data_IF_270767196634
#
_entry.id   IF_270767196634
#
_cell.length_a   1.000
_cell.length_b   1.000
_cell.length_c   1.000
_cell.angle_alpha   90.00
_cell.angle_beta   90.00
_cell.angle_gamma   90.00
#
_symmetry.space_group_name_H-M   'P 1'
#
loop_
_entity.id
_entity.type
_entity.pdbx_description
1 polymer ?
#
# COMPACT_ATOMS: atom_id res chain seq x y z
N UNK A 1 -36.40 -10.54 8.22
CA UNK A 1 -34.90 -11.35 8.48
C UNK A 1 -34.03 -10.53 8.28
N UNK A 2 -33.18 -9.82 9.31
CA UNK A 2 -32.23 -9.21 9.85
C UNK A 2 -31.07 -10.20 9.46
N UNK A 3 -30.39 -10.36 8.02
CA UNK A 3 -28.95 -10.99 8.24
C UNK A 3 -27.69 -10.18 8.73
N UNK A 4 -27.00 -10.71 9.63
CA UNK A 4 -26.13 -10.46 10.94
C UNK A 4 -24.98 -10.24 9.52
N UNK A 5 -23.93 -9.32 9.75
CA UNK A 5 -22.86 -8.95 8.91
C UNK A 5 -21.83 -10.35 9.47
N UNK A 6 -22.00 -11.05 8.01
CA UNK A 6 -20.59 -12.44 9.02
C UNK A 6 -19.65 -11.69 8.65
N UNK A 7 -18.79 -12.21 10.09
CA UNK A 7 -17.71 -11.42 10.34
C UNK A 7 -16.81 -11.13 9.66
N UNK A 8 -15.45 -10.49 9.34
CA UNK A 8 -14.61 -10.32 8.02
C UNK A 8 -14.43 -11.54 8.43
N UNK A 9 -14.10 -12.02 6.95
CA UNK A 9 -13.16 -13.24 6.86
C UNK A 9 -11.93 -13.49 7.44
N UNK A 10 -11.02 -13.77 8.42
CA UNK A 10 -10.34 -13.84 9.08
C UNK A 10 -8.95 -13.47 8.46
N UNK A 11 -8.83 -12.29 8.94
CA UNK A 11 -7.28 -11.85 7.86
C UNK A 11 -5.79 -13.24 7.60
N UNK A 12 -5.96 -13.69 7.03
CA UNK A 12 -4.66 -14.21 6.60
C UNK A 12 -3.76 -13.52 6.98
N UNK A 13 -3.49 -13.82 8.51
CA UNK A 13 -1.93 -13.48 8.94
C UNK A 13 -1.17 -13.87 8.16
N UNK A 14 -1.03 -14.20 6.98
CA UNK A 14 0.47 -14.81 6.11
C UNK A 14 1.90 -14.73 6.71
N UNK A 15 3.18 -14.90 7.02
CA UNK A 15 4.73 -14.65 6.85
C UNK A 15 4.83 -13.63 5.84
N UNK A 16 5.24 -12.37 7.00
CA UNK A 16 5.94 -11.54 6.20
C UNK A 16 6.75 -11.40 5.38
N UNK A 17 6.91 -11.16 4.53
CA UNK A 17 7.52 -11.51 2.85
C UNK A 17 8.33 -10.08 2.09
N UNK A 18 9.42 -10.38 2.64
CA UNK A 18 10.25 -9.15 1.45
C UNK A 18 10.40 -9.50 0.05
N UNK A 19 10.10 -8.41 -0.83
CA UNK A 19 10.55 -8.55 -1.81
C UNK A 19 11.22 -7.99 -2.63
N UNK A 20 12.28 -8.04 -3.23
CA UNK A 20 13.49 -6.99 -3.58
C UNK A 20 12.89 -6.26 -4.75
N UNK A 21 13.26 -4.97 -5.09
CA UNK A 21 12.61 -4.00 -6.20
C UNK A 21 13.87 -3.53 -6.52
N UNK A 22 14.00 -3.50 -8.07
CA UNK A 22 15.09 -1.97 -8.51
C UNK A 22 14.93 -0.93 -7.71
N UNK A 23 14.05 -0.37 -6.88
CA UNK A 23 14.28 1.06 -6.40
C UNK A 23 14.66 0.75 -4.70
N UNK A 24 14.40 -0.72 -4.15
CA UNK A 24 14.79 -0.99 -2.23
C UNK A 24 14.18 -2.71 -2.63
N UNK A 25 13.23 -2.11 -1.50
CA UNK A 25 12.52 -3.18 -0.92
C UNK A 25 10.80 -3.19 -0.52
N UNK A 26 10.47 -4.57 -0.74
CA UNK A 26 9.02 -3.77 -0.30
C UNK A 26 8.66 -5.47 0.84
N UNK A 27 8.62 -4.74 2.04
CA UNK A 27 8.13 -5.89 2.90
C UNK A 27 6.31 -5.62 3.30
N UNK A 28 5.82 -6.94 3.05
CA UNK A 28 4.55 -7.49 2.57
C UNK A 28 4.01 -7.82 3.91
N UNK A 29 3.21 -7.08 5.05
CA UNK A 29 2.68 -7.61 5.95
C UNK A 29 1.60 -8.14 6.50
N UNK A 30 0.27 -7.40 5.53
CA UNK A 30 -1.09 -7.66 5.37
C UNK A 30 -1.52 -8.19 3.97
N UNK A 31 -2.14 -8.78 4.06
CA UNK A 31 -2.99 -9.12 2.66
C UNK A 31 -4.51 -9.31 3.12
N UNK A 32 -5.66 -8.82 3.25
CA UNK A 32 -6.75 -8.88 2.80
C UNK A 32 -7.49 -8.79 2.20
N UNK A 33 -9.23 -8.51 2.47
CA UNK A 33 -9.78 -8.72 0.77
C UNK A 33 -10.28 -6.96 0.97
N UNK A 34 -9.59 -6.67 1.92
CA UNK A 34 -9.96 -4.99 2.23
C UNK A 34 -8.89 -4.12 2.02
N UNK A 35 -8.16 -4.12 2.60
CA UNK A 35 -6.68 -3.63 2.59
C UNK A 35 -5.14 -4.15 2.23
N UNK A 36 -4.41 -3.76 1.57
CA UNK A 36 -2.61 -4.18 1.73
C UNK A 36 -2.04 -3.63 2.59
N UNK A 37 -1.09 -4.32 3.62
CA UNK A 37 -0.17 -3.56 4.30
C UNK A 37 1.17 -3.77 4.15
N UNK A 38 1.77 -2.73 3.65
CA UNK A 38 3.21 -2.83 3.00
C UNK A 38 4.56 -1.90 3.98
N UNK A 39 5.76 -2.25 4.05
CA UNK A 39 6.47 -1.15 4.80
C UNK A 39 7.78 -1.09 2.92
N UNK A 40 7.84 0.10 2.42
CA UNK A 40 8.70 0.32 1.46
C UNK A 40 9.93 1.01 2.01
N UNK A 41 11.31 0.61 1.47
CA UNK A 41 12.05 1.10 1.80
C UNK A 41 12.62 1.38 0.47
N UNK A 42 12.76 2.77 0.13
CA UNK A 42 13.22 3.37 -1.04
C UNK A 42 14.66 4.03 -1.05
N UNK A 43 15.36 3.42 -1.93
CA UNK A 43 16.70 3.83 -1.97
C UNK A 43 16.88 5.39 -2.26
N UNK A 44 18.03 6.01 -2.37
CA UNK A 44 18.61 7.60 -2.73
C UNK A 44 18.65 7.02 -4.06
N UNK A 45 17.66 8.14 -4.13
CA UNK A 45 17.98 8.44 -5.97
C UNK A 45 16.94 7.34 -7.15
N UNK A 46 16.01 6.95 -6.30
CA UNK A 46 14.89 6.10 -6.62
C UNK A 46 13.60 6.90 -6.61
N UNK A 47 12.88 5.99 -7.56
CA UNK A 47 11.16 6.54 -7.49
C UNK A 47 10.42 5.27 -7.58
N UNK A 48 9.22 5.51 -6.77
CA UNK A 48 8.27 4.28 -7.54
C UNK A 48 7.29 5.30 -8.35
N UNK A 49 6.89 4.19 -9.53
CA UNK A 49 5.49 4.44 -10.84
C UNK A 49 4.63 5.88 -9.82
N UNK A 50 4.68 6.55 -10.79
CA UNK A 50 3.41 7.48 -10.18
C UNK A 50 2.20 6.82 -10.72
N UNK A 51 1.01 6.80 -9.68
CA UNK A 51 -0.29 5.82 -9.05
C UNK A 51 -0.94 6.27 -9.51
N UNK A 52 -2.24 5.97 -10.42
CA UNK A 52 -3.18 6.16 -10.44
C UNK A 52 -4.63 5.39 -9.89
N UNK A 53 -6.13 5.49 -9.26
CA UNK A 53 -6.65 4.57 -8.27
C UNK A 53 -8.02 4.60 -8.40
N UNK A 54 -8.80 3.76 -8.82
CA UNK A 54 -10.04 4.30 -9.24
C UNK A 54 -11.06 3.47 -7.93
N UNK A 55 -10.02 2.50 -7.74
CA UNK A 55 -10.68 1.56 -6.79
C UNK A 55 -10.25 1.79 -5.20
N UNK A 56 -9.57 2.22 -5.38
CA UNK A 56 -8.50 1.85 -3.99
C UNK A 56 -7.89 3.49 -3.27
N UNK A 57 -8.10 3.48 -2.08
CA UNK A 57 -8.13 4.28 -1.42
C UNK A 57 -6.38 4.31 -1.06
N UNK A 58 -5.87 5.11 -1.16
CA UNK A 58 -4.08 4.98 -0.51
C UNK A 58 -3.34 5.87 0.58
N UNK A 59 -2.81 5.73 1.64
CA UNK A 59 -2.28 6.08 2.55
C UNK A 59 -0.90 5.76 2.58
N UNK A 60 -0.22 7.32 2.37
CA UNK A 60 1.94 6.75 2.80
C UNK A 60 1.58 7.27 3.87
N UNK A 61 3.02 6.68 4.87
CA UNK A 61 2.84 7.35 6.30
C UNK A 61 5.19 7.43 5.88
N UNK A 62 5.36 8.42 6.09
CA UNK A 62 6.83 8.74 6.05
C UNK A 62 7.60 8.56 7.13
N UNK A 63 7.90 7.04 7.51
CA UNK A 63 8.41 6.23 8.91
C UNK A 63 9.93 7.21 9.56
N UNK A 64 10.67 6.96 8.27
CA UNK A 64 11.70 8.15 8.38
C UNK A 64 12.40 8.43 6.96
N UNK A 65 13.57 9.96 7.15
CA UNK A 65 13.65 9.81 5.98
C UNK A 65 12.98 11.17 5.38
N UNK A 66 13.50 11.67 4.23
CA UNK A 66 12.11 12.73 3.34
C UNK A 66 12.12 12.45 1.68
N UNK A 67 10.82 12.35 1.66
CA UNK A 67 10.49 11.99 0.33
C UNK A 67 9.92 13.39 -0.63
N UNK A 68 10.30 13.39 -2.09
CA UNK A 68 9.53 14.54 -2.76
C UNK A 68 8.14 13.25 -3.33
N UNK A 69 7.05 13.92 -2.99
CA UNK A 69 5.57 13.62 -2.83
C UNK A 69 5.22 14.53 -4.13
N UNK A 70 4.97 13.62 -5.26
CA UNK A 70 4.23 14.00 -6.39
C UNK A 70 2.53 13.83 -6.47
N UNK A 71 1.56 14.98 -6.15
CA UNK A 71 0.29 14.72 -6.36
C UNK A 71 0.02 15.29 -7.60
N UNK A 72 -0.62 14.10 -8.68
CA UNK A 72 -1.34 14.29 -9.65
C UNK A 72 -2.46 15.60 -10.07
N UNK A 73 -2.58 16.38 -10.48
CA UNK A 73 -3.66 16.97 -10.53
C UNK A 73 -5.14 16.19 -11.00
N UNK A 74 -5.94 17.05 -9.67
CA UNK A 74 -7.45 16.45 -9.71
C UNK A 74 -8.26 16.90 -10.97
N UNK A 75 -8.06 17.34 -11.88
CA UNK A 75 -8.16 17.50 -13.11
C UNK A 75 -8.69 16.51 -14.06
N UNK A 76 -9.09 15.74 -13.49
CA UNK A 76 -10.08 14.94 -14.94
C UNK A 76 -11.59 14.89 -14.63
N UNK A 77 -12.48 14.59 -15.56
CA UNK A 77 -13.79 15.80 -15.49
C UNK A 77 -14.63 14.08 -14.42
#
# INVERSE_FOLDING_TARGET
MTTEPSAPAEAQIGKPRVVPKPWGEELRFARTDRYAGKILTIKKGHRLSLQYHERKHEVQYVDSGRIKFTLGSSDRP
#
